data_IF_944607233309
#
_entry.id   IF_944607233309
#
_cell.length_a   1.000
_cell.length_b   1.000
_cell.length_c   1.000
_cell.angle_alpha   90.00
_cell.angle_beta   90.00
_cell.angle_gamma   90.00
#
_symmetry.space_group_name_H-M   'P 1'
#
loop_
_entity.id
_entity.type
_entity.pdbx_description
1 polymer ?
#
# COMPACT_ATOMS: atom_id res chain seq x y z
N UNK A 1 67.87 -27.43 6.88
CA UNK A 1 66.26 -27.59 6.55
C UNK A 1 65.41 -26.29 6.64
N UNK A 2 65.19 -25.91 4.98
CA UNK A 2 64.71 -24.41 4.66
C UNK A 2 63.28 -24.93 4.06
N UNK A 3 62.10 -24.76 4.69
CA UNK A 3 60.94 -24.52 4.20
C UNK A 3 60.79 -22.76 4.16
N UNK A 4 60.37 -22.25 2.80
CA UNK A 4 60.02 -21.12 2.97
C UNK A 4 59.72 -21.66 1.40
N UNK A 5 58.46 -21.69 0.78
CA UNK A 5 57.41 -21.33 -0.04
C UNK A 5 56.35 -20.44 -0.02
N UNK A 6 56.86 -19.32 -0.63
CA UNK A 6 56.19 -17.67 -0.97
C UNK A 6 55.12 -18.44 -1.49
N UNK A 7 53.52 -18.51 -0.62
CA UNK A 7 52.51 -18.88 -2.09
C UNK A 7 52.44 -17.78 -2.96
N UNK A 8 52.38 -17.72 -4.43
CA UNK A 8 52.07 -17.17 -5.17
C UNK A 8 51.22 -15.86 -5.49
N UNK A 9 51.50 -14.67 -5.13
CA UNK A 9 50.38 -13.45 -5.17
C UNK A 9 49.29 -13.89 -5.78
N UNK A 10 49.41 -14.46 -7.37
CA UNK A 10 48.52 -14.29 -7.93
C UNK A 10 47.18 -15.71 -7.24
N UNK A 11 48.15 -16.77 -6.96
CA UNK A 11 47.52 -17.83 -6.40
C UNK A 11 46.46 -17.09 -5.13
N UNK A 12 46.99 -16.50 -4.48
CA UNK A 12 46.12 -15.54 -2.74
C UNK A 12 44.92 -14.69 -3.78
N UNK A 13 45.40 -13.97 -4.94
CA UNK A 13 44.36 -13.12 -5.64
C UNK A 13 43.16 -13.92 -5.92
N UNK A 14 43.69 -15.32 -6.97
CA UNK A 14 42.39 -15.96 -7.51
C UNK A 14 41.29 -17.16 -6.32
N UNK A 15 41.83 -17.05 -5.32
CA UNK A 15 41.21 -17.43 -3.89
C UNK A 15 40.46 -16.64 -3.63
N UNK A 16 40.73 -15.23 -3.87
CA UNK A 16 40.15 -14.12 -2.56
C UNK A 16 39.01 -13.90 -4.04
N UNK A 17 39.27 -14.16 -5.35
CA UNK A 17 38.02 -13.80 -6.43
C UNK A 17 37.20 -14.64 -6.57
N UNK A 18 37.92 -15.96 -5.83
CA UNK A 18 37.13 -17.20 -6.00
C UNK A 18 35.79 -17.36 -4.82
N UNK A 19 36.26 -16.65 -3.57
CA UNK A 19 36.03 -16.55 -2.43
C UNK A 19 34.43 -15.36 -2.14
N UNK A 20 34.64 -14.52 -2.87
CA UNK A 20 33.92 -13.21 -3.73
C UNK A 20 32.91 -13.01 -4.65
N UNK A 21 33.17 -14.37 -5.29
CA UNK A 21 32.64 -15.13 -6.36
C UNK A 21 31.54 -16.01 -5.79
N UNK A 22 31.99 -16.65 -4.63
CA UNK A 22 31.19 -17.96 -3.81
C UNK A 22 30.35 -16.73 -3.01
N UNK A 23 30.95 -15.80 -2.16
CA UNK A 23 30.00 -14.98 -1.50
C UNK A 23 29.06 -14.29 -2.24
N UNK A 24 29.15 -13.85 -3.49
CA UNK A 24 28.07 -13.55 -4.91
C UNK A 24 26.88 -13.76 -4.89
N UNK A 25 27.23 -15.20 -4.82
CA UNK A 25 26.02 -16.30 -5.10
C UNK A 25 25.35 -16.95 -3.77
N UNK A 26 25.57 -16.36 -2.83
CA UNK A 26 24.65 -16.73 -1.58
C UNK A 26 23.20 -15.51 -1.71
N UNK A 27 22.85 -14.95 -2.75
CA UNK A 27 21.47 -14.38 -2.82
C UNK A 27 20.55 -15.55 -2.48
N UNK A 28 19.70 -14.93 -0.99
CA UNK A 28 18.71 -15.15 -0.60
C UNK A 28 17.78 -15.04 -1.54
N UNK A 29 17.32 -16.41 -2.47
CA UNK A 29 16.47 -16.71 -3.38
C UNK A 29 14.72 -15.69 -2.77
N UNK A 30 14.32 -14.62 -3.84
CA UNK A 30 13.81 -14.11 -3.82
C UNK A 30 11.99 -14.33 -3.48
N UNK A 31 11.88 -14.15 -2.28
CA UNK A 31 10.03 -14.58 -1.80
C UNK A 31 9.34 -14.49 -2.98
N UNK A 32 8.30 -15.22 -3.12
CA UNK A 32 7.58 -15.74 -4.05
C UNK A 32 6.09 -15.39 -3.42
N UNK A 33 4.86 -14.91 -3.80
CA UNK A 33 3.76 -15.27 -2.98
C UNK A 33 2.82 -15.76 -4.00
N UNK A 34 2.19 -16.85 -3.82
CA UNK A 34 0.72 -17.52 -4.32
C UNK A 34 -0.33 -16.87 -4.20
N UNK A 35 -1.28 -16.32 -4.62
CA UNK A 35 -2.94 -16.22 -4.55
C UNK A 35 -3.55 -17.40 -5.43
N UNK A 36 -4.66 -17.59 -4.94
CA UNK A 36 -5.74 -18.19 -5.41
C UNK A 36 -6.20 -17.57 -6.22
N UNK A 37 -7.36 -17.53 -7.80
CA UNK A 37 -8.08 -16.77 -8.17
C UNK A 37 -9.24 -17.30 -7.98
N UNK A 38 -9.99 -16.01 -7.62
CA UNK A 38 -11.39 -16.19 -6.48
C UNK A 38 -12.57 -16.67 -7.35
N UNK A 39 -12.32 -16.19 -8.73
CA UNK A 39 -13.11 -16.34 -9.48
C UNK A 39 -13.14 -16.98 -11.14
N UNK A 40 -12.93 -18.93 -11.15
CA UNK A 40 -12.58 -18.99 -12.34
C UNK A 40 -13.39 -18.61 -13.62
N UNK A 41 -14.38 -18.23 -13.16
CA UNK A 41 -15.55 -18.15 -14.60
C UNK A 41 -14.85 -16.54 -15.12
N UNK A 42 -14.61 -15.82 -14.60
CA UNK A 42 -14.08 -14.08 -14.66
C UNK A 42 -12.62 -14.03 -15.83
N UNK A 43 -12.99 -13.45 -16.99
CA UNK A 43 -11.58 -13.18 -17.90
C UNK A 43 -11.10 -12.24 -17.64
N UNK A 44 -10.81 -11.95 -16.21
CA UNK A 44 -9.51 -10.97 -15.47
C UNK A 44 -9.03 -11.55 -14.27
N UNK A 45 -7.82 -10.93 -14.09
CA UNK A 45 -7.35 -11.16 -12.64
C UNK A 45 -8.11 -9.77 -11.86
N UNK A 46 -8.53 -9.68 -10.65
CA UNK A 46 -8.59 -8.15 -10.06
C UNK A 46 -8.16 -7.83 -8.83
N UNK A 47 -7.08 -7.04 -9.19
CA UNK A 47 -6.16 -6.40 -7.91
C UNK A 47 -7.31 -4.90 -7.18
N UNK A 48 -7.56 -4.88 -6.03
CA UNK A 48 -8.28 -3.79 -5.20
C UNK A 48 -6.95 -3.03 -4.14
N UNK A 49 -7.05 -1.65 -4.45
CA UNK A 49 -6.14 -0.79 -4.07
C UNK A 49 -6.53 -0.13 -2.79
N UNK A 50 -6.65 0.10 -1.91
CA UNK A 50 -7.27 1.02 -0.85
C UNK A 50 -6.20 2.04 -0.29
N UNK A 51 -6.94 3.29 0.12
CA UNK A 51 -5.65 4.43 0.95
C UNK A 51 -5.13 4.12 1.58
N UNK A 52 -5.16 5.57 2.77
CA UNK A 52 -4.13 5.67 3.59
C UNK A 52 -5.27 4.93 5.10
N UNK A 53 -4.95 3.59 5.47
CA UNK A 53 -5.30 3.44 6.74
C UNK A 53 -4.01 4.18 7.62
N UNK A 54 -4.76 4.87 8.48
CA UNK A 54 -4.45 5.57 9.58
C UNK A 54 -5.59 5.25 10.99
N UNK A 55 -4.88 5.51 12.34
CA UNK A 55 -5.24 5.41 13.20
C UNK A 55 -5.01 6.41 14.26
N UNK A 56 -6.02 7.34 14.28
CA UNK A 56 -5.44 8.33 15.68
C UNK A 56 -6.56 8.44 17.18
N UNK A 57 -6.06 8.90 17.73
CA UNK A 57 -6.41 8.79 19.36
C UNK A 57 -7.86 8.56 19.54
N UNK A 58 -8.89 9.30 19.09
CA UNK A 58 -10.19 8.92 19.15
C UNK A 58 -10.79 7.52 18.21
N UNK A 59 -9.89 6.91 17.21
CA UNK A 59 -10.40 5.93 16.71
C UNK A 59 -9.79 4.83 17.84
N UNK A 60 -8.78 4.33 18.31
CA UNK A 60 -8.69 3.51 19.67
C UNK A 60 -9.48 3.48 20.61
N UNK A 61 -9.75 5.12 21.13
CA UNK A 61 -10.47 5.03 22.12
C UNK A 61 -11.87 4.55 21.96
N UNK A 62 -12.59 4.87 20.60
CA UNK A 62 -13.80 4.08 20.27
C UNK A 62 -13.92 2.76 20.32
N UNK A 63 -12.86 2.17 19.55
CA UNK A 63 -12.86 0.88 19.72
C UNK A 63 -12.55 0.24 20.71
N UNK A 64 -12.39 0.61 21.92
CA UNK A 64 -12.07 0.03 23.10
C UNK A 64 -13.45 -0.73 23.92
N UNK A 65 -13.74 -1.64 23.71
CA UNK A 65 -14.78 -2.79 24.25
C UNK A 65 -14.55 -2.49 25.97
N UNK A 66 -15.16 -2.06 26.83
CA UNK A 66 -15.19 -2.24 28.43
C UNK A 66 -15.72 -3.41 28.62
N UNK A 67 -16.53 -4.39 28.00
CA UNK A 67 -17.18 -5.44 28.49
C UNK A 67 -15.76 -6.34 28.12
N UNK A 68 -15.69 -6.59 26.82
CA UNK A 68 -14.79 -7.49 26.28
C UNK A 68 -13.34 -7.50 26.91
N UNK A 69 -13.25 -5.96 27.36
CA UNK A 69 -11.82 -5.58 27.33
C UNK A 69 -10.57 -5.61 26.22
N UNK A 70 -11.52 -5.61 25.11
CA UNK A 70 -10.50 -5.67 23.69
C UNK A 70 -10.71 -4.53 22.50
N UNK A 71 -10.26 -4.10 21.71
CA UNK A 71 -10.33 -3.39 20.66
C UNK A 71 -11.09 -4.08 19.54
N UNK A 72 -12.05 -3.22 19.22
CA UNK A 72 -12.94 -3.75 18.04
C UNK A 72 -12.75 -2.59 16.74
N UNK A 73 -11.96 -2.86 15.51
CA UNK A 73 -12.18 -2.53 14.79
C UNK A 73 -12.94 -2.58 13.47
N UNK A 74 -13.75 -3.90 13.84
CA UNK A 74 -14.72 -4.65 12.60
C UNK A 74 -15.76 -3.81 11.99
N UNK A 75 -16.22 -2.40 12.70
CA UNK A 75 -17.11 -1.22 12.15
C UNK A 75 -16.74 -0.71 11.53
N UNK A 76 -15.07 -1.08 11.38
CA UNK A 76 -14.52 0.33 10.52
C UNK A 76 -14.15 -0.26 8.91
N UNK A 77 -14.41 -1.37 8.69
CA UNK A 77 -14.62 -2.58 7.17
C UNK A 77 -14.98 -3.15 7.54
N UNK A 78 -16.43 -3.14 8.27
CA UNK A 78 -18.21 -3.92 7.91
C UNK A 78 -18.18 -4.12 6.38
N UNK A 79 -18.25 -2.88 6.03
CA UNK A 79 -19.57 -2.35 5.08
C UNK A 79 -18.26 -2.79 3.38
N UNK A 80 -16.87 -2.70 3.61
CA UNK A 80 -15.89 -2.62 2.59
C UNK A 80 -16.11 -4.65 2.21
N UNK A 81 -16.52 -5.17 2.86
CA UNK A 81 -16.06 -6.77 2.88
C UNK A 81 -17.12 -7.06 1.80
N UNK A 82 -18.04 -6.45 1.11
CA UNK A 82 -18.49 -7.17 -0.34
C UNK A 82 -17.66 -6.55 -1.28
N UNK A 83 -17.20 -5.30 -0.90
CA UNK A 83 -16.08 -5.41 -2.47
C UNK A 83 -14.72 -5.95 -1.78
N UNK A 84 -13.93 -6.15 -1.17
CA UNK A 84 -12.73 -6.59 -0.88
C UNK A 84 -13.01 -7.79 -1.23
N UNK A 85 -14.04 -8.57 -1.14
CA UNK A 85 -14.62 -10.07 -1.78
C UNK A 85 -14.59 -10.39 -3.37
N UNK A 86 -14.54 -9.38 -3.70
CA UNK A 86 -14.69 -9.38 -5.53
C UNK A 86 -13.24 -9.16 -6.14
N UNK A 87 -12.74 -8.81 -5.32
CA UNK A 87 -11.28 -8.41 -5.67
C UNK A 87 -10.20 -9.52 -5.53
N UNK A 88 -9.33 -10.57 -6.28
CA UNK A 88 -8.63 -11.16 -5.78
C UNK A 88 -7.47 -11.49 -4.87
N UNK A 89 -7.12 -10.20 -5.42
CA UNK A 89 -6.16 -9.59 -4.32
C UNK A 89 -6.31 -8.03 -3.33
N UNK A 90 -6.14 -8.02 -2.42
CA UNK A 90 -6.66 -6.51 -1.44
C UNK A 90 -5.27 -6.00 -0.85
N UNK A 91 -4.88 -5.17 -1.48
CA UNK A 91 -3.44 -4.22 -1.37
C UNK A 91 -3.99 -2.46 -0.17
N UNK A 92 -3.56 -2.56 0.59
CA UNK A 92 -3.67 -1.57 1.55
C UNK A 92 -2.43 -0.27 1.65
N UNK A 93 -2.38 0.90 1.97
CA UNK A 93 -1.31 1.49 2.55
C UNK A 93 -1.53 1.72 3.96
N UNK A 94 -0.48 0.65 5.05
CA UNK A 94 -0.81 0.78 6.10
C UNK A 94 0.26 1.80 6.94
N UNK A 95 -0.38 3.29 7.02
CA UNK A 95 -0.11 4.02 7.28
C UNK A 95 -0.13 4.79 9.24
N UNK A 96 0.55 3.48 9.85
CA UNK A 96 0.77 3.54 11.01
C UNK A 96 1.64 2.78 11.48
N UNK A 97 2.08 2.48 12.89
CA UNK A 97 2.50 1.56 13.90
C UNK A 97 2.38 0.24 14.13
N UNK A 98 2.58 -0.23 14.46
CA UNK A 98 2.12 -1.30 15.47
C UNK A 98 3.03 -1.89 16.59
N UNK A 99 3.45 -0.58 17.41
CA UNK A 99 4.66 -0.51 17.93
C UNK A 99 4.40 -1.17 19.69
N UNK A 100 3.19 -1.57 20.14
CA UNK A 100 2.40 -1.65 21.26
C UNK A 100 2.24 -0.15 22.32
N UNK A 101 2.21 -0.61 23.76
CA UNK A 101 1.44 0.76 24.46
C UNK A 101 2.96 1.46 24.84
N UNK A 102 2.70 2.57 25.12
CA UNK A 102 1.46 3.09 25.11
C UNK A 102 0.86 3.60 23.30
N UNK A 103 -0.23 3.59 23.55
CA UNK A 103 -1.03 3.63 21.94
C UNK A 103 -1.15 5.47 21.74
N UNK A 104 -1.28 5.67 20.43
CA UNK A 104 -1.07 7.47 20.31
C UNK A 104 -1.73 7.49 18.90
N UNK A 105 -2.39 8.38 19.00
CA UNK A 105 -2.84 9.04 17.37
C UNK A 105 -1.49 10.28 17.09
N UNK A 106 -1.71 10.93 16.29
CA UNK A 106 -0.89 12.28 16.01
C UNK A 106 -0.15 12.84 16.94
N UNK A 107 1.28 13.12 16.34
CA UNK A 107 1.77 13.27 15.77
C UNK A 107 2.47 11.78 15.27
N UNK A 108 2.28 11.19 16.04
CA UNK A 108 3.04 9.62 16.47
C UNK A 108 2.29 8.22 16.39
N UNK A 109 1.62 7.77 15.56
CA UNK A 109 0.52 6.96 15.12
C UNK A 109 1.60 5.35 15.68
N UNK A 110 0.49 5.09 17.34
CA UNK A 110 0.79 3.68 17.69
C UNK A 110 -0.38 3.23 18.00
N UNK A 111 -0.70 2.18 17.12
CA UNK A 111 -1.59 1.41 17.09
C UNK A 111 -1.81 -0.05 18.16
N UNK A 112 -3.01 -0.33 18.36
CA UNK A 112 -3.41 -1.76 18.81
C UNK A 112 -3.17 -2.39 17.77
N UNK A 113 -2.90 -3.78 17.77
CA UNK A 113 -2.61 -5.07 16.61
C UNK A 113 -4.06 -5.28 16.19
N UNK A 114 -4.97 -4.71 17.48
CA UNK A 114 -6.14 -5.22 16.29
C UNK A 114 -6.94 -4.73 15.40
N UNK A 115 -6.51 -3.78 15.03
CA UNK A 115 -6.25 -2.78 13.81
C UNK A 115 -6.24 -3.57 12.52
N UNK A 116 -4.93 -4.00 12.47
CA UNK A 116 -4.10 -4.99 11.72
C UNK A 116 -5.09 -5.94 11.68
N UNK A 117 -5.27 -6.87 12.83
CA UNK A 117 -6.25 -8.34 12.73
C UNK A 117 -7.46 -8.16 11.89
N UNK A 118 -8.40 -7.22 12.35
CA UNK A 118 -9.54 -6.42 11.72
C UNK A 118 -9.43 -6.32 10.40
N UNK A 119 -8.22 -5.60 9.75
CA UNK A 119 -8.55 -5.15 8.15
C UNK A 119 -8.05 -6.34 8.10
N UNK A 120 -6.85 -7.29 8.08
CA UNK A 120 -6.68 -8.74 7.56
C UNK A 120 -8.08 -9.70 7.41
N UNK A 121 -9.17 -9.26 8.36
CA UNK A 121 -10.15 -10.41 8.31
C UNK A 121 -11.20 -9.85 7.86
N UNK A 122 -11.38 -8.81 7.51
CA UNK A 122 -12.43 -8.13 6.17
C UNK A 122 -11.42 -8.27 4.60
N UNK A 123 -10.47 -9.08 4.35
CA UNK A 123 -9.98 -9.56 3.64
C UNK A 123 -8.87 -8.67 3.14
N UNK A 124 -8.04 -7.63 3.62
CA UNK A 124 -6.62 -7.46 2.99
C UNK A 124 -5.61 -8.25 3.07
N UNK A 125 -4.86 -8.30 2.06
CA UNK A 125 -3.88 -8.98 2.29
C UNK A 125 -2.28 -8.70 1.92
N UNK A 126 -2.09 -7.70 1.10
CA UNK A 126 -0.67 -7.04 1.34
C UNK A 126 -0.91 -5.64 1.79
N UNK A 127 0.05 -5.35 2.44
CA UNK A 127 0.49 -3.95 2.99
C UNK A 127 1.83 -3.92 2.74
N UNK A 128 1.34 -2.22 2.06
CA UNK A 128 2.53 -1.16 1.51
C UNK A 128 3.15 -0.59 2.97
N UNK A 129 4.53 -0.60 3.25
CA UNK A 129 4.58 0.15 4.78
C UNK A 129 5.58 1.29 4.64
N UNK A 130 6.05 1.35 3.00
CA UNK A 130 6.97 2.52 3.11
C UNK A 130 5.98 3.74 3.11
N UNK A 131 5.75 4.68 3.82
CA UNK A 131 5.03 6.05 4.28
C UNK A 131 5.80 6.87 5.55
N UNK A 132 5.34 7.91 5.29
CA UNK A 132 5.80 8.94 6.45
C UNK A 132 5.64 8.69 8.00
N UNK A 133 4.81 7.74 8.03
CA UNK A 133 4.79 7.23 9.67
C UNK A 133 5.69 5.52 10.29
N UNK A 134 5.55 5.34 9.08
CA UNK A 134 6.82 3.84 9.36
C UNK A 134 7.35 3.88 11.04
N UNK A 135 8.41 4.59 11.42
CA UNK A 135 8.81 5.25 11.65
C UNK A 135 8.60 5.92 13.44
N UNK A 136 7.33 6.30 13.71
CA UNK A 136 6.91 6.65 14.55
C UNK A 136 6.86 5.98 15.79
N UNK A 137 6.86 4.77 15.79
CA UNK A 137 7.21 3.80 16.89
C UNK A 137 8.65 3.81 17.23
N UNK A 138 9.51 4.71 16.55
CA UNK A 138 11.28 4.45 16.75
C UNK A 138 11.81 3.28 16.35
N UNK A 139 12.82 2.84 16.41
CA UNK A 139 13.46 1.87 16.32
C UNK A 139 12.82 0.27 16.36
N UNK A 140 12.36 0.42 17.50
CA UNK A 140 11.49 -0.67 18.36
C UNK A 140 10.26 -0.84 18.06
N UNK A 141 9.28 0.48 17.72
CA UNK A 141 8.14 0.33 17.13
C UNK A 141 8.02 -0.22 15.79
N UNK A 142 9.07 0.03 14.83
CA UNK A 142 9.60 -0.47 13.63
C UNK A 142 9.58 -1.99 13.59
N UNK A 143 10.82 -2.63 14.63
CA UNK A 143 11.05 -3.83 14.54
C UNK A 143 9.73 -4.57 14.80
N UNK A 144 8.89 -3.99 15.97
CA UNK A 144 7.79 -5.16 16.21
C UNK A 144 6.42 -5.19 14.88
N UNK A 145 6.43 -3.53 14.54
CA UNK A 145 5.53 -3.70 13.49
C UNK A 145 6.01 -4.96 12.11
N UNK A 146 7.20 -5.04 12.00
CA UNK A 146 7.57 -5.53 10.73
C UNK A 146 7.35 -7.22 11.37
N UNK A 147 7.97 -7.32 12.43
CA UNK A 147 7.57 -8.36 13.06
C UNK A 147 6.03 -8.68 13.30
N UNK A 148 5.15 -8.16 13.73
CA UNK A 148 3.35 -8.72 13.96
C UNK A 148 2.91 -8.54 12.15
N UNK A 149 3.33 -7.87 11.01
CA UNK A 149 2.67 -7.92 10.00
C UNK A 149 3.50 -9.31 9.49
N UNK A 150 4.57 -9.60 9.63
CA UNK A 150 5.30 -10.81 8.93
C UNK A 150 4.88 -12.35 8.32
N UNK A 151 3.68 -12.03 8.52
CA UNK A 151 2.84 -13.37 8.06
C UNK A 151 2.18 -12.78 7.01
N UNK A 152 1.88 -12.08 6.74
CA UNK A 152 1.10 -11.75 5.75
C UNK A 152 2.10 -10.92 4.47
N UNK A 153 1.96 -10.75 3.31
CA UNK A 153 2.79 -9.97 2.62
C UNK A 153 2.88 -8.78 2.37
N UNK A 154 4.14 -8.33 2.63
CA UNK A 154 4.48 -6.87 3.31
C UNK A 154 5.63 -6.04 2.39
N UNK A 155 5.73 -4.97 2.01
CA UNK A 155 6.70 -4.75 1.17
C UNK A 155 7.12 -3.21 2.01
N UNK A 156 8.36 -2.66 1.30
CA UNK A 156 8.67 -1.06 1.55
C UNK A 156 9.39 -0.53 2.91
N UNK A 157 9.42 -1.92 3.94
CA UNK A 157 10.14 -1.23 5.20
C UNK A 157 10.88 -2.75 5.52
N UNK A 158 11.89 -2.93 6.16
CA UNK A 158 12.73 -4.09 6.62
C UNK A 158 13.53 -3.77 7.75
N UNK A 159 14.21 -5.18 8.40
CA UNK A 159 14.68 -4.96 9.52
C UNK A 159 16.19 -4.82 9.18
N UNK A 160 15.98 -5.35 7.95
CA UNK A 160 17.70 -5.62 7.32
C UNK A 160 17.38 -5.34 5.89
N UNK A 161 18.91 -5.24 5.29
CA UNK A 161 19.19 -5.58 3.58
C UNK A 161 19.09 -6.96 3.42
N UNK A 162 19.53 -7.96 3.87
CA UNK A 162 18.98 -9.45 3.65
C UNK A 162 17.46 -9.48 3.56
N UNK A 163 16.79 -9.42 4.49
CA UNK A 163 15.25 -8.83 4.29
C UNK A 163 14.64 -8.21 3.08
N UNK A 164 15.27 -7.39 2.91
CA UNK A 164 15.01 -6.49 1.56
C UNK A 164 15.41 -7.50 0.35
N UNK A 165 16.70 -7.48 0.63
CA UNK A 165 16.49 -8.61 -1.22
C UNK A 165 16.30 -9.59 -1.35
N UNK A 166 15.15 -10.20 0.06
CA UNK A 166 14.57 -11.36 -0.27
C UNK A 166 13.21 -11.02 -0.75
N UNK A 167 12.44 -9.79 -0.14
CA UNK A 167 11.19 -9.58 -0.12
C UNK A 167 10.83 -8.31 -0.70
N UNK A 168 11.96 -8.25 -1.71
CA UNK A 168 11.70 -6.79 -2.85
C UNK A 168 12.40 -6.84 -4.01
N UNK A 169 11.35 -6.22 -4.86
CA UNK A 169 10.04 -5.97 -4.97
C UNK A 169 9.17 -7.53 -4.56
N UNK A 170 7.86 -7.17 -4.13
CA UNK A 170 7.21 -8.41 -3.60
C UNK A 170 6.73 -9.04 -5.18
N UNK A 171 6.89 -10.16 -5.52
CA UNK A 171 6.71 -10.79 -6.18
C UNK A 171 5.31 -11.92 -5.73
N UNK A 172 4.41 -11.76 -6.45
CA UNK A 172 3.53 -12.51 -6.75
C UNK A 172 2.98 -13.03 -7.80
N UNK A 173 1.97 -14.62 -7.49
CA UNK A 173 1.55 -15.02 -9.10
C UNK A 173 -0.39 -15.17 -8.44
N UNK A 174 -0.76 -14.91 -9.44
CA UNK A 174 -2.39 -15.61 -9.77
C UNK A 174 -2.29 -16.11 -11.36
N UNK A 175 -3.06 -17.09 -11.38
CA UNK A 175 -3.62 -17.43 -12.63
C UNK A 175 -2.51 -17.71 -13.74
N UNK A 176 -1.14 -17.79 -13.00
CA UNK A 176 -0.08 -18.16 -14.60
C UNK A 176 0.54 -16.74 -14.68
N UNK A 177 -0.33 -15.30 -14.32
CA UNK A 177 0.40 -13.98 -14.01
C UNK A 177 1.64 -13.76 -13.33
N UNK A 178 2.64 -13.37 -13.57
CA UNK A 178 3.23 -12.79 -12.59
C UNK A 178 3.87 -10.99 -12.40
N UNK A 179 3.38 -11.12 -10.85
CA UNK A 179 3.12 -9.78 -11.30
C UNK A 179 4.36 -9.67 -9.66
N UNK A 180 5.03 -8.17 -10.12
CA UNK A 180 5.96 -6.93 -9.24
C UNK A 180 5.45 -5.71 -8.80
N UNK A 181 5.37 -5.78 -6.88
CA UNK A 181 4.53 -4.49 -6.47
C UNK A 181 5.94 -4.08 -5.91
N UNK A 182 5.94 -2.72 -6.08
CA UNK A 182 7.14 -1.91 -5.47
C UNK A 182 6.23 -0.66 -4.70
N UNK A 183 6.48 -0.66 -3.61
CA UNK A 183 6.31 0.24 -2.50
C UNK A 183 7.69 1.54 -2.39
N UNK A 184 7.76 2.88 -2.13
CA UNK A 184 8.35 3.73 -1.45
C UNK A 184 7.67 5.11 -1.27
N UNK A 185 8.40 5.81 -0.38
CA UNK A 185 7.87 7.32 0.25
C UNK A 185 8.61 8.26 0.11
N UNK A 186 8.15 9.54 -0.02
CA UNK A 186 9.09 10.97 -0.07
C UNK A 186 9.83 11.05 1.27
N UNK A 187 9.93 10.50 2.17
CA UNK A 187 10.25 10.68 3.18
C UNK A 187 9.84 9.74 4.73
N UNK A 188 10.01 10.14 5.78
CA UNK A 188 9.44 9.36 6.98
C UNK A 188 9.93 10.55 8.25
N UNK A 189 8.67 11.70 7.89
CA UNK A 189 9.08 12.64 8.88
C UNK A 189 9.96 13.68 9.57
N UNK A 190 11.30 13.32 8.65
CA UNK A 190 12.80 13.63 9.24
C UNK A 190 13.13 12.60 10.99
N UNK A 191 12.44 11.32 10.16
CA UNK A 191 12.79 10.36 11.55
C UNK A 191 13.86 9.59 10.27
N UNK A 192 14.93 9.12 10.82
CA UNK A 192 15.99 8.00 9.69
C UNK A 192 16.15 6.61 10.72
N UNK A 193 15.89 5.84 9.44
CA UNK A 193 16.11 4.48 10.32
C UNK A 193 17.06 4.00 10.77
N UNK A 194 17.02 3.19 11.89
CA UNK A 194 18.36 2.75 12.32
C UNK A 194 19.00 1.87 12.03
N UNK A 195 19.99 1.61 11.24
CA UNK A 195 21.09 0.51 10.41
C UNK A 195 20.79 -0.39 11.56
N UNK A 196 20.60 -1.74 10.77
CA UNK A 196 20.46 -2.33 9.09
C UNK A 196 18.97 -1.80 9.08
N UNK A 197 17.94 -1.77 9.43
CA UNK A 197 16.61 -1.37 8.94
C UNK A 197 16.53 -0.16 8.23
N UNK A 198 15.84 -0.70 7.30
CA UNK A 198 15.66 0.40 6.05
C UNK A 198 14.54 0.35 5.66
N UNK A 199 14.08 1.66 4.75
CA UNK A 199 12.67 2.14 4.31
C UNK A 199 13.01 2.26 2.63
N UNK A 200 12.30 1.88 1.82
CA UNK A 200 12.13 2.58 0.28
C UNK A 200 11.74 4.04 0.29
N UNK A 201 12.80 4.84 -0.02
CA UNK A 201 12.33 5.93 -0.44
C UNK A 201 12.62 6.45 -2.22
N UNK A 202 11.71 7.26 -2.50
CA UNK A 202 11.65 7.84 -3.70
C UNK A 202 12.75 8.16 -4.67
N UNK A 203 12.91 8.85 -5.93
CA UNK A 203 14.35 9.25 -6.18
C UNK A 203 15.44 8.75 -5.47
N UNK A 204 16.09 7.02 -5.50
CA UNK A 204 17.37 6.57 -4.81
C UNK A 204 18.01 6.09 -6.04
N UNK A 205 19.08 5.82 -6.42
CA UNK A 205 19.54 4.74 -7.25
C UNK A 205 19.11 3.77 -6.93
N UNK A 206 18.96 3.12 -5.62
CA UNK A 206 18.15 1.66 -5.26
C UNK A 206 16.90 1.68 -5.94
N UNK A 207 16.32 2.30 -5.96
CA UNK A 207 14.85 2.41 -6.72
C UNK A 207 14.59 2.05 -8.13
N UNK A 208 16.08 2.96 -8.79
CA UNK A 208 16.64 2.68 -10.40
C UNK A 208 16.43 1.12 -10.17
N UNK A 209 18.40 0.97 -9.47
CA UNK A 209 18.39 -0.36 -9.61
C UNK A 209 17.41 -1.71 -9.50
N UNK A 210 16.31 -1.66 -8.08
CA UNK A 210 15.23 -2.12 -8.57
C UNK A 210 14.32 -2.34 -10.02
N UNK A 211 14.12 -1.31 -10.39
CA UNK A 211 13.21 -1.47 -11.52
C UNK A 211 14.03 -1.92 -12.34
N UNK A 212 15.13 -1.26 -12.88
CA UNK A 212 15.79 -1.90 -13.74
C UNK A 212 16.48 -3.44 -13.61
N UNK A 213 16.44 -4.02 -12.83
CA UNK A 213 16.88 -5.26 -12.53
C UNK A 213 15.35 -6.03 -12.63
N UNK A 214 14.08 -5.62 -12.34
CA UNK A 214 13.04 -6.04 -12.94
C UNK A 214 12.82 -6.21 -14.24
N UNK A 215 12.99 -5.51 -15.03
CA UNK A 215 12.63 -5.08 -16.03
C UNK A 215 13.51 -6.37 -17.00
N UNK A 216 14.95 -7.07 -16.43
CA UNK A 216 15.60 -8.11 -16.77
C UNK A 216 14.68 -9.21 -16.56
N UNK A 217 13.84 -9.30 -15.93
CA UNK A 217 13.10 -10.15 -15.81
C UNK A 217 11.81 -10.98 -16.10
N UNK A 218 11.72 -11.03 -17.55
CA UNK A 218 10.81 -10.86 -19.15
C UNK A 218 9.93 -11.76 -18.39
N UNK A 219 9.82 -12.68 -17.26
CA UNK A 219 8.75 -13.35 -16.80
C UNK A 219 7.77 -12.34 -15.96
N UNK A 220 7.90 -11.31 -15.71
CA UNK A 220 7.30 -10.22 -14.96
C UNK A 220 6.51 -9.83 -15.88
N UNK A 221 5.11 -10.13 -15.73
CA UNK A 221 4.13 -9.52 -16.40
C UNK A 221 3.64 -8.07 -16.16
N UNK A 222 3.75 -8.01 -14.88
CA UNK A 222 2.90 -6.43 -14.66
C UNK A 222 3.97 -5.65 -13.48
N UNK A 223 4.28 -4.49 -13.37
CA UNK A 223 4.92 -3.95 -12.36
C UNK A 223 4.01 -2.94 -12.04
N UNK A 224 3.63 -2.52 -10.55
CA UNK A 224 2.93 -2.14 -9.87
C UNK A 224 3.70 -1.32 -8.94
N UNK A 225 3.43 0.14 -9.02
CA UNK A 225 3.87 0.89 -8.31
C UNK A 225 2.84 1.38 -7.17
N UNK A 226 3.26 1.25 -5.81
CA UNK A 226 2.09 1.69 -4.65
C UNK A 226 3.33 2.78 -4.35
N UNK A 227 3.15 4.34 -4.01
CA UNK A 227 4.09 5.06 -4.11
C UNK A 227 3.01 6.23 -2.63
N UNK A 228 3.90 6.89 -1.77
CA UNK A 228 3.43 7.70 -0.78
C UNK A 228 4.05 9.01 -1.02
N UNK A 229 3.58 10.11 -1.55
CA UNK A 229 4.16 10.95 -2.18
C UNK A 229 2.89 12.18 -1.99
N UNK A 230 4.06 13.69 -2.63
CA UNK A 230 3.07 14.85 -2.67
C UNK A 230 2.58 15.02 -1.88
N UNK A 231 1.90 16.41 -1.40
CA UNK A 231 1.47 17.51 -0.70
C UNK A 231 -0.14 17.40 0.18
N UNK A 232 0.42 16.81 1.26
CA UNK A 232 -1.33 16.90 2.25
C UNK A 232 -2.12 17.95 1.84
N UNK A 233 -3.41 17.61 1.57
CA UNK A 233 -4.97 17.66 1.50
C UNK A 233 -4.94 18.67 -0.10
N UNK A 234 -3.74 18.97 -0.63
CA UNK A 234 -3.98 19.47 -2.63
C UNK A 234 -4.84 18.49 -2.95
N UNK A 235 -5.74 19.05 -3.93
CA UNK A 235 -7.21 17.92 -4.33
C UNK A 235 -6.54 17.63 -5.70
N UNK A 236 -5.48 18.38 -6.46
CA UNK A 236 -4.82 18.17 -7.38
C UNK A 236 -2.41 17.84 -7.32
N UNK A 237 -2.67 16.53 -7.91
CA UNK A 237 -1.44 16.10 -8.10
C UNK A 237 -0.50 17.73 -8.18
N UNK A 238 0.20 17.73 -7.41
CA UNK A 238 1.60 18.79 -7.81
C UNK A 238 2.89 18.48 -9.36
N UNK A 239 3.67 19.26 -9.37
CA UNK A 239 4.41 19.35 -10.53
C UNK A 239 5.53 17.64 -10.22
N UNK A 240 5.72 17.65 -8.78
CA UNK A 240 6.91 17.17 -8.34
C UNK A 240 6.21 15.51 -8.62
N UNK A 241 5.31 15.03 -8.43
CA UNK A 241 4.19 14.35 -8.61
C UNK A 241 3.97 13.73 -10.05
N UNK A 242 3.86 14.66 -10.67
CA UNK A 242 3.71 14.49 -12.35
C UNK A 242 5.19 14.10 -12.67
N UNK A 243 5.94 14.81 -12.25
CA UNK A 243 7.31 14.72 -12.75
C UNK A 243 7.82 12.97 -12.65
N UNK A 244 7.76 12.86 -10.83
CA UNK A 244 7.91 11.08 -10.60
C UNK A 244 7.02 10.29 -11.29
N UNK A 245 5.89 10.64 -11.57
CA UNK A 245 4.73 9.67 -11.89
C UNK A 245 5.50 9.26 -14.00
N UNK A 246 6.11 10.19 -14.60
CA UNK A 246 6.30 10.27 -15.48
C UNK A 246 7.91 9.47 -15.68
N UNK A 247 8.78 10.22 -14.66
CA UNK A 247 10.13 8.69 -14.57
C UNK A 247 10.02 7.36 -14.46
N UNK A 248 8.77 6.97 -12.85
CA UNK A 248 8.92 5.36 -13.73
C UNK A 248 8.12 4.82 -13.92
N UNK A 249 6.81 5.71 -15.09
CA UNK A 249 6.42 5.28 -16.11
C UNK A 249 7.77 4.84 -17.25
N UNK A 250 8.63 5.70 -17.39
CA UNK A 250 9.75 5.50 -18.26
C UNK A 250 10.68 4.36 -17.85
N UNK A 251 10.92 4.17 -16.29
CA UNK A 251 11.16 3.28 -16.17
C UNK A 251 11.14 2.21 -16.17
N UNK A 252 9.70 1.59 -16.51
CA UNK A 252 9.00 0.45 -16.88
C UNK A 252 7.92 -0.10 -15.86
N UNK A 253 7.70 1.08 -14.94
CA UNK A 253 6.42 0.88 -14.49
C UNK A 253 5.05 0.94 -15.61
N UNK A 254 4.21 -0.40 -14.98
CA UNK A 254 2.97 -0.77 -15.89
C UNK A 254 1.37 0.59 -15.07
N UNK A 255 1.67 0.74 -13.46
CA UNK A 255 0.74 1.11 -12.88
C UNK A 255 1.06 2.06 -11.98
N UNK A 256 0.51 2.93 -11.50
CA UNK A 256 0.83 3.89 -10.58
C UNK A 256 -0.42 4.41 -9.33
N UNK A 257 -0.16 3.31 -8.14
CA UNK A 257 -1.23 3.86 -7.01
C UNK A 257 -0.68 5.08 -6.20
N UNK A 258 -1.47 6.08 -6.04
CA UNK A 258 -0.37 6.92 -5.26
C UNK A 258 -1.23 7.13 -3.54
N UNK A 259 -0.82 7.44 -2.56
CA UNK A 259 -1.08 7.99 -1.03
C UNK A 259 -0.53 8.66 -0.11
N UNK A 260 -0.69 9.64 0.44
CA UNK A 260 0.18 10.74 1.45
C UNK A 260 -1.30 11.84 1.20
N UNK A 261 -1.99 12.59 0.04
CA UNK A 261 -2.56 13.68 0.12
C UNK A 261 -3.50 13.66 1.03
N UNK A 262 -4.09 12.77 1.46
CA UNK A 262 -5.26 12.14 2.38
C UNK A 262 -6.39 12.68 2.20
N UNK A 263 -6.28 13.39 0.53
CA UNK A 263 -7.87 13.36 -0.07
C UNK A 263 -7.33 12.79 -1.26
N UNK A 264 -8.50 12.32 -2.31
CA UNK A 264 -8.79 11.90 -3.94
C UNK A 264 -8.06 12.66 -4.51
N UNK A 265 -6.84 12.29 -5.34
CA UNK A 265 -6.29 13.12 -6.55
C UNK A 265 -7.05 12.81 -7.95
N UNK A 266 -6.75 13.60 -8.84
CA UNK A 266 -6.52 13.40 -10.50
C UNK A 266 -6.38 11.98 -10.58
N UNK A 267 -6.88 11.12 -11.59
CA UNK A 267 -6.39 10.47 -12.61
C UNK A 267 -5.90 10.92 -13.77
N UNK A 268 -4.63 10.24 -14.26
CA UNK A 268 -4.05 10.36 -15.44
C UNK A 268 -3.85 8.97 -15.89
N UNK A 269 -3.53 8.87 -17.82
CA UNK A 269 -3.00 7.74 -18.09
C UNK A 269 -1.53 8.60 -18.44
N UNK A 270 -0.70 8.73 -18.16
CA UNK A 270 0.85 9.15 -19.25
C UNK A 270 1.29 8.14 -20.19
N UNK A 271 1.63 8.63 -20.81
CA UNK A 271 2.55 8.11 -22.09
C UNK A 271 4.09 7.87 -21.89
N UNK A 272 4.71 6.39 -21.62
CA UNK A 272 6.29 6.09 -21.16
C UNK A 272 7.27 6.30 -22.18
N UNK A 273 8.26 6.77 -22.56
CA UNK A 273 8.98 7.14 -23.16
C UNK A 273 9.31 5.38 -24.37
N UNK A 274 8.80 4.41 -24.33
CA UNK A 274 8.98 3.54 -25.03
C UNK A 274 7.21 3.40 -25.37
N UNK A 275 6.17 4.25 -25.53
CA UNK A 275 5.26 4.37 -25.77
C UNK A 275 3.85 3.84 -25.29
N UNK A 276 4.26 3.07 -24.06
CA UNK A 276 3.33 2.70 -23.21
C UNK A 276 2.10 3.38 -22.62
N UNK A 277 1.05 3.10 -22.32
CA UNK A 277 0.19 3.34 -21.36
C UNK A 277 0.11 3.66 -20.31
N UNK A 278 0.61 4.60 -19.38
CA UNK A 278 0.43 4.09 -17.71
C UNK A 278 -0.18 4.72 -16.77
N UNK A 279 -1.59 3.98 -16.34
CA UNK A 279 -2.44 4.64 -15.48
C UNK A 279 -2.12 5.06 -14.52
N UNK A 280 -2.20 6.38 -13.64
CA UNK A 280 -1.75 7.20 -12.52
C UNK A 280 -3.12 7.34 -11.24
N UNK A 281 -3.17 6.75 -10.33
CA UNK A 281 -4.45 7.34 -9.73
C UNK A 281 -3.36 8.03 -8.91
N UNK A 282 -3.25 9.12 -8.44
CA UNK A 282 -2.26 10.19 -8.15
C UNK A 282 -2.33 10.29 -6.24
N UNK A 283 -3.68 10.15 -5.58
CA UNK A 283 -3.96 9.56 -4.50
C UNK A 283 -5.15 9.18 -4.47
N UNK A 284 -5.17 8.15 -3.60
CA UNK A 284 -6.80 7.19 -3.03
C UNK A 284 -7.44 7.99 -1.86
N UNK A 285 -6.43 8.73 -1.20
CA UNK A 285 -7.48 9.48 0.21
C UNK A 285 -7.28 8.86 1.18
N UNK A 286 -7.98 9.21 2.40
CA UNK A 286 -7.92 7.61 3.58
C UNK A 286 -9.18 7.26 3.27
N UNK A 287 -8.16 5.80 3.70
CA UNK A 287 -9.34 4.55 4.03
C UNK A 287 -10.00 4.56 4.90
N UNK A 288 -9.27 5.55 6.25
CA UNK A 288 -9.91 5.24 7.16
C UNK A 288 -9.01 6.48 8.13
N UNK A 289 -9.65 7.20 8.62
CA UNK A 289 -9.17 8.09 9.48
C UNK A 289 -9.50 9.00 10.22
N UNK A 290 -8.83 9.85 11.15
CA UNK A 290 -10.21 10.86 12.17
C UNK A 290 -9.52 12.27 11.54
N UNK A 291 -9.41 12.22 10.40
CA UNK A 291 -8.93 13.81 9.45
C UNK A 291 -10.44 14.34 9.08
N UNK A 292 -10.59 15.58 9.28
CA UNK A 292 -12.06 15.81 8.97
C UNK A 292 -12.10 17.23 8.28
N UNK A 293 -10.67 17.67 7.42
CA UNK A 293 -10.59 18.40 7.12
C UNK A 293 -11.29 18.37 5.08
N UNK A 294 -11.88 19.04 4.41
CA UNK A 294 -12.74 19.32 3.77
C UNK A 294 -11.88 18.11 2.61
N UNK A 295 -12.92 17.31 2.09
CA UNK A 295 -12.39 16.36 1.45
C UNK A 295 -11.45 15.27 2.11
N UNK A 296 -11.18 15.20 2.99
CA UNK A 296 -9.99 13.76 3.82
C UNK A 296 -10.85 13.11 4.56
N UNK A 297 -12.09 13.52 5.02
CA UNK A 297 -12.91 12.34 5.42
C UNK A 297 -14.14 10.84 4.83
N UNK A 298 -12.53 11.07 3.81
CA UNK A 298 -12.94 9.58 3.19
C UNK A 298 -11.65 9.37 2.03
N UNK A 299 -11.58 8.34 0.93
CA UNK A 299 -11.08 8.35 0.29
C UNK A 299 -11.67 6.93 -0.73
N UNK A 300 -10.94 6.63 -1.92
CA UNK A 300 -11.09 5.12 -2.81
C UNK A 300 -10.82 4.38 -2.24
N UNK A 301 -11.48 3.21 -2.91
CA UNK A 301 -10.96 1.63 -3.09
C UNK A 301 -10.96 1.64 -4.74
N UNK A 302 -10.11 1.15 -5.18
CA UNK A 302 -9.98 1.14 -6.85
C UNK A 302 -10.01 0.18 -7.36
N UNK A 303 -10.17 -0.95 -8.22
CA UNK A 303 -10.14 -2.11 -8.55
C UNK A 303 -9.72 -1.70 -10.23
N UNK A 304 -8.19 -2.88 -10.44
CA UNK A 304 -7.75 -2.96 -11.14
C UNK A 304 -7.74 -4.47 -11.89
N UNK A 305 -8.68 -4.73 -13.10
CA UNK A 305 -8.72 -5.69 -14.27
C UNK A 305 -7.93 -5.78 -15.36
N UNK A 306 -6.88 -6.81 -14.91
CA UNK A 306 -6.28 -7.49 -15.83
C UNK A 306 -6.64 -8.55 -16.87
N UNK A 307 -6.51 -8.79 -18.45
CA UNK A 307 -7.10 -9.66 -18.62
C UNK A 307 -6.32 -10.85 -18.67
N UNK A 308 -6.96 -12.15 -18.29
CA UNK A 308 -5.83 -12.93 -18.23
C UNK A 308 -5.15 -13.51 -18.95
N UNK A 309 -5.67 -13.33 -20.32
CA UNK A 309 -4.79 -13.72 -21.86
C UNK A 309 -3.46 -12.79 -22.03
N UNK A 310 -4.21 -11.82 -22.26
CA UNK A 310 -3.56 -10.51 -22.72
C UNK A 310 -2.01 -10.23 -22.11
N UNK A 311 -2.71 -10.01 -20.66
CA UNK A 311 -1.90 -9.88 -18.72
C UNK A 311 -1.97 -7.97 -19.20
N UNK A 312 -2.50 -8.01 -19.59
CA UNK A 312 -2.94 -6.30 -19.81
C UNK A 312 -3.78 -5.55 -18.91
N UNK A 313 -3.91 -4.67 -18.13
CA UNK A 313 -5.40 -3.81 -17.74
C UNK A 313 -6.21 -3.16 -18.77
N UNK A 314 -7.18 -3.53 -18.22
CA UNK A 314 -8.45 -3.55 -19.33
C UNK A 314 -9.06 -2.47 -18.66
N UNK A 315 -9.57 -2.33 -17.38
CA UNK A 315 -10.05 -1.78 -16.60
C UNK A 315 -9.84 -0.94 -15.31
N UNK A 316 -10.14 0.37 -15.30
CA UNK A 316 -9.74 0.44 -13.81
C UNK A 316 -11.27 1.41 -13.29
N UNK A 317 -11.72 0.77 -11.91
CA UNK A 317 -12.75 1.55 -11.89
C UNK A 317 -12.98 2.08 -10.26
N UNK A 318 -13.14 2.24 -9.80
CA UNK A 318 -13.34 2.64 -8.18
C UNK A 318 -14.62 3.06 -7.39
N UNK A 319 -14.76 3.16 -6.07
CA UNK A 319 -15.92 3.34 -5.27
C UNK A 319 -15.24 4.52 -4.15
N UNK A 320 -15.96 5.59 -3.95
CA UNK A 320 -15.80 6.66 -3.28
C UNK A 320 -16.53 5.93 -1.96
N UNK A 321 -15.43 6.38 -1.01
CA UNK A 321 -15.86 5.32 0.53
C UNK A 321 -15.94 6.72 1.71
N UNK A 322 -17.12 7.14 2.18
CA UNK A 322 -16.72 8.16 3.54
C UNK A 322 -16.36 7.52 4.49
N UNK A 323 -15.76 8.21 5.44
CA UNK A 323 -15.93 7.95 6.59
C UNK A 323 -16.38 8.71 7.84
N UNK A 324 -17.61 7.88 8.24
CA UNK A 324 -18.64 8.30 9.23
C UNK A 324 -18.11 7.86 10.58
N UNK A 325 -17.94 8.94 11.22
CA UNK A 325 -17.45 9.42 13.08
C UNK A 325 -18.40 9.29 13.78
N UNK A 326 -19.02 8.55 14.40
CA UNK A 326 -20.32 8.36 15.06
C UNK A 326 -21.11 7.21 15.12
N UNK A 327 -22.53 6.92 15.62
CA UNK A 327 -22.70 5.82 15.98
C UNK A 327 -23.53 5.35 14.74
N UNK A 328 -23.73 3.48 14.55
CA UNK A 328 -24.73 3.66 13.42
C UNK A 328 -25.42 2.76 14.04
N UNK A 329 -26.90 2.29 13.96
CA UNK A 329 -27.49 1.38 14.09
C UNK A 329 -28.31 0.78 15.40
N UNK A 330 -27.79 2.05 16.13
CA UNK A 330 -27.81 1.70 17.74
C UNK A 330 -26.36 1.29 18.47
N UNK A 331 -25.44 1.22 17.98
CA UNK A 331 -24.22 0.35 18.06
C UNK A 331 -23.66 1.75 18.78
N UNK A 332 -22.36 1.11 19.53
CA UNK A 332 -21.54 2.22 20.30
C UNK A 332 -20.37 2.94 18.94
N UNK A 333 -20.54 4.26 19.48
CA UNK A 333 -19.63 4.97 18.47
C UNK A 333 -17.99 4.36 17.83
N UNK A 334 -18.16 4.33 17.06
CA UNK A 334 -16.90 3.69 16.35
C UNK A 334 -16.91 4.59 14.53
N UNK A 335 -15.50 4.27 13.93
CA UNK A 335 -15.60 4.91 12.84
C UNK A 335 -16.59 4.02 11.50
N UNK A 336 -16.68 3.92 10.45
CA UNK A 336 -17.12 3.34 9.57
C UNK A 336 -16.78 3.93 8.03
N UNK A 337 -16.35 3.07 7.33
CA UNK A 337 -16.41 3.18 6.24
C UNK A 337 -17.16 2.73 4.92
N UNK A 338 -17.93 3.74 4.72
CA UNK A 338 -19.51 3.81 4.03
C UNK A 338 -18.79 3.74 2.45
N UNK A 339 -18.89 2.62 1.76
CA UNK A 339 -19.25 2.66 0.17
C UNK A 339 -20.21 4.07 -0.45
N UNK A 340 -19.95 4.97 -0.96
CA UNK A 340 -20.69 5.96 -1.06
C UNK A 340 -21.81 5.56 -2.20
N UNK A 341 -22.02 4.69 -2.89
CA UNK A 341 -22.81 4.38 -3.67
C UNK A 341 -23.78 3.34 -3.46
N UNK A 342 -23.25 2.86 -2.08
CA UNK A 342 -23.95 1.61 -1.80
C UNK A 342 -25.02 2.52 -0.97
N UNK A 343 -24.68 3.33 -0.04
CA UNK A 343 -25.36 3.74 0.80
C UNK A 343 -26.25 4.95 -0.10
N UNK A 344 -26.53 5.50 -1.21
CA UNK A 344 -26.97 6.23 -2.30
C UNK A 344 -27.86 5.71 -2.97
N UNK A 345 -27.81 4.75 -3.17
CA UNK A 345 -28.44 3.41 -3.62
C UNK A 345 -29.62 2.73 -2.58
N UNK A 346 -29.90 2.19 -1.67
CA UNK A 346 -30.10 2.10 -0.21
C UNK A 346 -29.55 0.45 -0.05
N UNK A 347 -28.78 -0.23 -0.67
CA UNK A 347 -28.04 -1.06 -0.54
C UNK A 347 -27.83 -1.31 1.03
N UNK A 348 -27.52 -0.71 1.95
CA UNK A 348 -26.89 -0.57 3.31
C UNK A 348 -28.03 -0.36 3.99
N UNK A 349 -28.03 -1.07 5.42
CA UNK A 349 -29.22 -1.55 6.13
C UNK A 349 -29.47 -0.66 7.21
N UNK A 350 -28.99 1.00 6.87
CA UNK A 350 -29.54 1.79 7.61
C UNK A 350 -29.23 3.42 7.37
N UNK A 351 -29.64 4.15 7.58
CA UNK A 351 -29.98 5.82 7.35
C UNK A 351 -28.14 6.12 8.33
N UNK A 352 -27.84 7.41 7.55
CA UNK A 352 -26.97 8.66 8.99
C UNK A 352 -28.03 9.11 9.64
N UNK A 353 -27.59 9.51 10.75
CA UNK A 353 -27.86 10.11 11.88
C UNK A 353 -28.59 11.29 11.45
N UNK A 354 -28.60 11.80 10.90
CA UNK A 354 -28.96 13.54 10.60
C UNK A 354 -28.21 13.67 8.80
N UNK A 355 -29.15 14.89 8.66
CA UNK A 355 -29.08 15.08 7.40
C UNK A 355 -27.77 15.45 6.70
N UNK A 356 -27.39 16.13 7.73
CA UNK A 356 -25.81 17.45 7.90
C UNK A 356 -24.80 15.91 7.38
N UNK A 357 -24.42 15.08 8.01
CA UNK A 357 -23.66 13.98 8.02
C UNK A 357 -24.48 13.29 6.57
N UNK A 358 -25.68 13.28 5.86
CA UNK A 358 -25.55 12.99 5.09
C UNK A 358 -25.53 13.66 3.89
N UNK A 359 -25.80 14.92 3.87
CA UNK A 359 -24.89 15.81 2.97
C UNK A 359 -23.70 16.08 2.92
N UNK A 360 -22.63 15.86 4.11
CA UNK A 360 -21.65 15.56 3.89
C UNK A 360 -20.62 14.49 2.81
N UNK A 361 -21.53 13.38 3.31
CA UNK A 361 -21.55 12.32 2.34
C UNK A 361 -21.79 12.17 1.03
N UNK A 362 -22.71 13.13 0.39
CA UNK A 362 -22.98 13.30 -0.51
C UNK A 362 -22.26 14.20 -0.81
N UNK A 363 -22.13 15.58 -0.47
CA UNK A 363 -20.91 16.59 -1.02
C UNK A 363 -19.29 15.61 -1.25
N UNK A 364 -19.02 15.04 -0.33
CA UNK A 364 -17.81 13.90 -0.37
C UNK A 364 -17.79 13.11 -1.96
N UNK A 365 -19.16 12.01 -1.85
CA UNK A 365 -19.52 11.83 -2.74
C UNK A 365 -19.30 12.19 -4.79
N UNK A 366 -19.85 13.83 -4.68
CA UNK A 366 -19.78 14.56 -6.07
C UNK A 366 -18.66 14.81 -6.17
N UNK A 367 -17.61 15.69 -5.01
CA UNK A 367 -16.51 15.89 -5.25
C UNK A 367 -15.71 14.71 -5.57
N UNK A 368 -15.75 13.59 -5.50
CA UNK A 368 -14.67 12.45 -5.36
C UNK A 368 -15.40 12.32 -7.39
N UNK A 369 -15.89 11.76 -7.60
CA UNK A 369 -16.41 11.72 -8.89
C UNK A 369 -16.36 12.47 -9.90
N UNK A 370 -16.92 14.11 -9.66
CA UNK A 370 -16.65 15.16 -10.17
C UNK A 370 -14.95 15.18 -10.64
N UNK A 371 -14.00 14.80 -10.08
CA UNK A 371 -12.46 14.66 -10.04
C UNK A 371 -11.93 14.09 -10.79
N UNK A 372 -12.59 12.12 -10.41
CA UNK A 372 -12.17 11.44 -11.07
C UNK A 372 -13.07 10.82 -12.48
N UNK A 373 -12.73 11.36 -13.56
CA UNK A 373 -13.47 11.24 -15.18
C UNK A 373 -13.49 9.80 -14.95
N UNK A 374 -14.86 8.96 -15.01
CA UNK A 374 -14.64 7.48 -15.46
C UNK A 374 -14.29 7.55 -16.82
N UNK A 375 -13.20 7.26 -16.99
CA UNK A 375 -12.10 7.20 -18.45
C UNK A 375 -12.18 5.54 -18.42
N UNK A 376 -12.47 4.63 -19.99
CA UNK A 376 -11.73 3.32 -20.06
C UNK A 376 -10.03 3.55 -20.32
N UNK A 377 -9.31 2.92 -19.71
CA UNK A 377 -8.39 2.99 -20.03
C UNK A 377 -8.01 2.28 -21.44
N UNK A 378 -7.89 2.91 -23.10
CA UNK A 378 -7.93 2.85 -24.14
C UNK A 378 -7.05 4.29 -24.28
#
# INVERSE_FOLDING_TARGET
MNLQNPLDVKTLRSFLLALVLLVANSGLAQKHHYFPLKDTTQSCVRLLFAGDAMQHSTQYLWAWDKGTRQYNYEPNFRYLRPHLAKADINIVNFETTLSGKPYGGYPKFRTPDAFFEDMVDAGFQVFALANNHILDGDKRGMKRTLKTVAPYPNLGAYLDTAQRSEQYPLIFHIDGMKIALFNATYGTNQLTPVFPANVNYIETEQLEIDLAKSLKDTTIDLRVMYIHWGTEYQLHHNPYQGGVGQWLADLGVDLIIGGHPHVVQDYEVLTAADGRRVPVMYSLGNLVSNQRWENSNGGIITTVDIDRKTKKIVKIDYVPCYVHKGTLLDEKRNYYCIPTPDYLSGKLPFTLPNDSIEQELILFHNNTVNRIPTTPVE
#
